data_IF_476335059761
#
_entry.id   IF_476335059761
#
_cell.length_a   1.000
_cell.length_b   1.000
_cell.length_c   1.000
_cell.angle_alpha   90.00
_cell.angle_beta   90.00
_cell.angle_gamma   90.00
#
_symmetry.space_group_name_H-M   'P 1'
#
loop_
_entity.id
_entity.type
_entity.pdbx_description
1 polymer ?
#
# COMPACT_ATOMS: atom_id res chain seq x y z
N UNK A 1 -18.10 1.08 -14.04
CA UNK A 1 -17.24 0.20 -12.72
C UNK A 1 -15.81 -0.11 -12.99
N UNK A 2 -15.64 -0.54 -14.05
CA UNK A 2 -14.18 -0.99 -14.38
C UNK A 2 -12.95 -0.58 -13.69
N UNK A 3 -13.30 0.86 -13.55
CA UNK A 3 -12.01 1.66 -13.30
C UNK A 3 -11.28 1.81 -11.73
N UNK A 4 -11.78 0.88 -11.02
CA UNK A 4 -11.96 1.42 -10.04
C UNK A 4 -10.81 0.47 -8.96
N UNK A 5 -10.14 -0.61 -9.63
CA UNK A 5 -9.40 -2.03 -9.55
C UNK A 5 -7.74 -2.00 -9.92
N UNK A 6 -7.50 -1.18 -10.39
CA UNK A 6 -5.89 -1.11 -10.55
C UNK A 6 -5.40 0.18 -10.28
N UNK A 7 -4.59 0.47 -9.43
CA UNK A 7 -3.43 2.01 -8.94
C UNK A 7 -2.39 1.62 -9.33
N UNK A 8 -2.01 2.23 -10.50
CA UNK A 8 -0.47 2.34 -10.62
C UNK A 8 0.03 3.44 -9.95
N UNK A 9 1.06 3.21 -9.43
CA UNK A 9 1.35 4.42 -8.02
C UNK A 9 3.35 3.97 -8.51
N UNK A 10 4.07 5.33 -8.39
CA UNK A 10 5.01 5.91 -8.35
C UNK A 10 5.90 6.62 -6.85
N UNK A 11 6.47 5.90 -6.59
CA UNK A 11 6.81 6.54 -5.25
C UNK A 11 8.05 6.89 -5.85
N UNK A 12 8.40 7.96 -4.88
CA UNK A 12 9.89 8.58 -4.87
C UNK A 12 9.99 9.09 -2.94
N UNK A 13 11.23 8.02 -2.92
CA UNK A 13 11.87 8.13 -1.91
C UNK A 13 12.74 9.20 -1.35
N UNK A 14 13.38 10.02 -0.52
CA UNK A 14 14.55 10.68 -0.60
C UNK A 14 14.75 10.81 0.93
N UNK A 15 15.79 11.32 1.39
CA UNK A 15 16.62 11.49 2.21
C UNK A 15 16.53 13.03 2.61
N UNK A 16 16.71 13.38 3.77
CA UNK A 16 16.66 15.01 4.20
C UNK A 16 17.64 15.19 3.78
N UNK A 17 17.72 16.57 2.33
CA UNK A 17 18.41 17.26 1.99
C UNK A 17 17.62 18.37 2.34
N UNK A 18 18.95 19.49 2.72
CA UNK A 18 18.60 21.01 3.50
C UNK A 18 18.80 21.40 2.07
N UNK A 19 17.51 21.94 0.87
CA UNK A 19 17.18 22.82 0.37
C UNK A 19 16.57 22.50 -0.36
N UNK A 20 15.35 24.18 -0.80
CA UNK A 20 14.36 23.90 -1.43
C UNK A 20 14.22 23.88 -2.86
N UNK A 21 14.16 23.38 -3.51
CA UNK A 21 13.60 23.22 -4.57
C UNK A 21 12.27 21.89 -5.45
N UNK A 22 11.60 22.53 -5.74
CA UNK A 22 10.37 21.45 -5.50
C UNK A 22 10.28 20.61 -6.86
N UNK A 23 9.95 19.27 -6.59
CA UNK A 23 8.81 18.54 -7.44
C UNK A 23 8.15 17.45 -6.41
N UNK A 24 7.23 17.34 -6.54
CA UNK A 24 5.93 16.31 -5.65
C UNK A 24 5.69 15.45 -6.68
N UNK A 25 5.55 13.97 -6.12
CA UNK A 25 4.80 13.10 -6.68
C UNK A 25 4.23 12.42 -5.25
N UNK A 26 2.80 12.66 -5.44
CA UNK A 26 1.95 11.97 -4.04
C UNK A 26 1.24 10.79 -4.18
N UNK A 27 1.46 9.78 -3.57
CA UNK A 27 0.55 8.28 -3.64
C UNK A 27 -0.15 8.35 -2.85
N UNK A 28 -1.46 8.01 -3.34
CA UNK A 28 -2.41 7.59 -2.45
C UNK A 28 -3.12 6.73 -3.16
N UNK A 29 -3.12 5.59 -1.69
CA UNK A 29 -3.92 4.28 -2.22
C UNK A 29 -5.06 4.75 -1.42
N UNK A 30 -6.34 4.87 -2.68
CA UNK A 30 -7.60 4.53 -2.04
C UNK A 30 -8.51 3.32 -2.04
N UNK A 31 -9.57 3.30 -1.16
CA UNK A 31 -10.07 2.41 -0.58
C UNK A 31 -10.92 2.00 -1.74
N UNK A 32 -11.71 0.56 -1.87
CA UNK A 32 -12.40 0.17 -3.29
C UNK A 32 -13.71 0.38 -3.04
N UNK A 33 -14.27 1.52 -2.85
CA UNK A 33 -15.72 1.84 -2.87
C UNK A 33 -16.31 3.00 -3.28
N UNK A 34 -15.30 3.80 -3.90
CA UNK A 34 -15.88 5.19 -4.48
C UNK A 34 -15.15 5.64 -5.63
N UNK A 35 -15.63 5.73 -6.64
CA UNK A 35 -15.39 6.28 -8.26
C UNK A 35 -14.34 7.44 -8.03
N UNK A 36 -13.06 7.08 -8.00
CA UNK A 36 -11.98 7.83 -8.53
C UNK A 36 -11.54 8.19 -9.87
N UNK A 37 -12.25 9.23 -10.03
CA UNK A 37 -11.45 9.58 -11.44
C UNK A 37 -10.37 9.96 -11.62
N UNK A 38 -9.27 9.34 -12.11
CA UNK A 38 -7.70 9.33 -12.70
C UNK A 38 -7.69 10.73 -13.05
N UNK A 39 -6.55 11.60 -12.54
CA UNK A 39 -6.34 12.95 -12.78
C UNK A 39 -5.42 12.29 -14.13
N UNK A 40 -6.30 13.38 -14.90
CA UNK A 40 -6.10 13.34 -16.55
C UNK A 40 -4.88 14.11 -16.65
N UNK A 41 -3.64 13.56 -16.44
CA UNK A 41 -2.41 14.29 -16.99
C UNK A 41 -0.87 13.77 -15.92
N UNK A 42 0.24 13.53 -16.42
CA UNK A 42 1.46 13.02 -15.81
C UNK A 42 1.61 14.60 -15.44
N UNK A 43 1.31 15.37 -14.37
CA UNK A 43 2.23 16.44 -13.45
C UNK A 43 3.21 15.53 -12.70
N UNK A 44 4.85 15.59 -13.72
CA UNK A 44 5.72 15.40 -13.01
C UNK A 44 6.13 16.65 -12.23
N UNK A 45 5.44 16.19 -10.67
CA UNK A 45 6.32 17.14 -9.82
C UNK A 45 6.38 16.46 -8.57
N UNK A 46 7.67 15.96 -8.10
CA UNK A 46 7.95 15.00 -7.07
C UNK A 46 8.06 16.09 -5.86
N UNK A 47 7.22 15.11 -4.67
CA UNK A 47 7.19 15.72 -3.31
C UNK A 47 7.76 14.80 -2.53
N UNK A 48 9.10 15.35 -2.05
CA UNK A 48 10.04 14.31 -1.28
C UNK A 48 9.60 14.65 0.12
N UNK A 49 8.86 13.49 0.30
CA UNK A 49 8.52 13.05 2.03
C UNK A 49 9.38 12.05 2.33
N UNK A 50 9.56 12.42 3.15
CA UNK A 50 10.40 10.98 4.41
C UNK A 50 9.50 10.87 5.33
N UNK A 51 8.13 9.34 4.61
CA UNK A 51 7.34 9.10 5.57
C UNK A 51 8.12 7.32 5.45
N UNK A 52 8.09 6.72 6.30
CA UNK A 52 7.74 5.57 6.43
C UNK A 52 6.58 5.37 5.71
N UNK A 53 6.03 5.26 4.89
CA UNK A 53 4.60 4.61 4.66
C UNK A 53 4.12 3.29 4.76
N UNK A 54 3.16 3.02 5.91
CA UNK A 54 2.96 1.62 6.06
C UNK A 54 1.94 1.23 4.74
N UNK A 55 1.85 0.95 3.82
CA UNK A 55 0.61 0.44 2.94
C UNK A 55 -0.07 -0.76 3.32
N UNK A 56 -1.32 -0.21 3.80
CA UNK A 56 -2.27 -1.45 4.42
C UNK A 56 -3.43 -1.16 3.19
N UNK A 57 -3.32 -2.22 2.33
CA UNK A 57 -4.53 -2.80 1.97
C UNK A 57 -5.06 -4.12 1.40
N UNK A 58 -6.29 -4.57 2.74
CA UNK A 58 -6.77 -5.80 2.34
C UNK A 58 -7.74 -5.27 1.24
N UNK A 59 -7.89 -6.26 0.40
CA UNK A 59 -7.53 -7.77 -0.19
C UNK A 59 -6.89 -7.70 -1.70
N UNK A 60 -5.75 -6.69 -1.33
CA UNK A 60 -4.86 -6.63 -2.40
C UNK A 60 -3.65 -6.61 -2.45
N UNK A 61 -3.41 -7.57 -3.62
CA UNK A 61 -1.59 -7.81 -3.98
C UNK A 61 -0.39 -6.74 -4.21
N UNK A 62 0.93 -6.39 -4.16
CA UNK A 62 2.04 -5.35 -4.71
C UNK A 62 2.79 -6.15 -5.39
N UNK A 63 2.93 -4.97 -6.32
CA UNK A 63 4.14 -5.60 -7.47
C UNK A 63 4.79 -4.49 -7.24
N UNK A 64 6.24 -4.93 -7.47
CA UNK A 64 7.03 -3.16 -7.96
C UNK A 64 8.45 -3.64 -7.88
N UNK A 65 9.21 -2.83 -8.56
CA UNK A 65 10.04 -2.66 -9.16
C UNK A 65 10.91 -1.29 -8.53
N UNK A 66 12.32 -1.38 -8.36
CA UNK A 66 13.41 -0.51 -8.09
C UNK A 66 14.04 -0.16 -9.18
N UNK A 67 13.37 1.21 -9.86
CA UNK A 67 13.78 1.89 -11.00
C UNK A 67 15.09 2.85 -10.50
N UNK A 68 15.32 3.08 -9.84
CA UNK A 68 16.75 4.05 -9.20
C UNK A 68 16.60 3.75 -7.46
N UNK A 69 18.47 3.54 -7.47
CA UNK A 69 18.16 3.82 -5.98
C UNK A 69 17.96 2.29 -5.18
N UNK A 70 18.44 2.43 -3.77
CA UNK A 70 17.85 1.25 -2.89
C UNK A 70 16.51 1.58 -1.98
N UNK A 71 15.97 0.44 -1.67
CA UNK A 71 15.20 0.37 -1.19
C UNK A 71 15.17 -1.05 0.31
N UNK A 72 14.76 -0.32 1.14
CA UNK A 72 14.22 -1.49 2.28
C UNK A 72 13.04 -1.69 2.24
N UNK A 73 12.37 -2.67 1.98
CA UNK A 73 11.25 -3.14 2.06
C UNK A 73 10.69 -3.99 3.54
N UNK A 74 10.54 -3.69 4.48
CA UNK A 74 9.55 -4.44 5.85
C UNK A 74 8.05 -4.93 4.99
N UNK A 75 8.27 -6.12 5.08
CA UNK A 75 6.58 -7.10 4.69
C UNK A 75 6.44 -7.98 5.61
N UNK A 76 5.78 -8.38 6.11
CA UNK A 76 5.13 -9.06 7.66
C UNK A 76 6.54 -9.51 8.47
N UNK A 77 7.26 -10.38 8.91
CA UNK A 77 8.32 -10.29 10.01
C UNK A 77 10.07 -10.18 9.10
N UNK A 78 9.77 -9.73 7.66
CA UNK A 78 11.04 -10.07 7.06
C UNK A 78 11.14 -8.40 6.25
N UNK A 79 12.40 -8.31 6.29
CA UNK A 79 13.00 -7.29 5.59
C UNK A 79 13.61 -7.60 4.28
N UNK A 80 13.90 -6.77 2.96
CA UNK A 80 14.23 -7.16 2.08
C UNK A 80 14.63 -6.00 1.66
N UNK A 81 16.35 -5.94 0.82
CA UNK A 81 16.81 -4.90 0.52
C UNK A 81 16.87 -5.39 -1.21
N UNK A 82 16.48 -3.97 -1.49
CA UNK A 82 16.12 -4.46 -3.36
C UNK A 82 17.01 -2.98 -4.05
N UNK A 83 18.20 -3.90 -4.86
CA UNK A 83 18.63 -2.83 -5.55
C UNK A 83 18.06 -2.17 -7.16
N UNK A 84 18.50 -1.24 -7.76
CA UNK A 84 18.14 -1.00 -9.17
C UNK A 84 17.95 -2.36 -10.27
N UNK A 85 16.82 -2.41 -10.50
CA UNK A 85 16.44 -3.50 -11.12
C UNK A 85 15.74 -4.44 -11.00
N UNK A 86 16.00 -4.68 -9.49
CA UNK A 86 15.43 -5.72 -8.38
C UNK A 86 13.32 -5.68 -8.43
N UNK A 87 12.53 -6.15 -8.21
CA UNK A 87 11.04 -6.64 -7.75
C UNK A 87 11.19 -6.96 -6.88
N UNK A 88 9.64 -7.06 -6.20
CA UNK A 88 9.13 -8.04 -5.22
C UNK A 88 7.54 -8.23 -5.43
N UNK A 89 7.10 -9.23 -5.10
CA UNK A 89 5.39 -9.27 -5.17
C UNK A 89 5.76 -9.43 -3.92
N UNK A 90 4.50 -8.68 -3.20
CA UNK A 90 3.89 -8.95 -1.58
C UNK A 90 2.39 -9.60 -1.88
N UNK A 91 2.16 -10.39 -1.22
CA UNK A 91 0.75 -11.31 -1.55
C UNK A 91 0.12 -10.52 -0.51
N UNK A 92 -1.45 -10.74 -0.53
CA UNK A 92 -2.73 -9.88 0.25
C UNK A 92 -2.39 -10.29 1.52
N UNK A 93 -3.09 -9.56 2.07
CA UNK A 93 -2.97 -9.51 4.07
C UNK A 93 -1.20 -9.31 4.75
N UNK A 94 -0.49 -9.32 3.52
CA UNK A 94 0.69 -8.88 3.82
C UNK A 94 1.13 -7.68 4.27
N UNK A 95 1.11 -7.20 5.39
CA UNK A 95 1.78 -5.86 5.74
C UNK A 95 2.87 -5.49 5.55
N UNK A 96 3.43 -4.22 4.70
CA UNK A 96 4.35 -3.71 4.68
C UNK A 96 4.64 -2.29 4.44
N UNK A 97 5.96 -1.99 4.63
CA UNK A 97 6.30 -0.70 4.72
C UNK A 97 7.42 -0.19 3.45
N UNK A 98 7.57 0.55 3.28
CA UNK A 98 9.19 0.86 1.68
C UNK A 98 10.01 2.17 3.08
N UNK A 99 10.80 1.94 3.07
CA UNK A 99 12.36 2.81 3.62
C UNK A 99 13.01 3.27 2.51
N UNK A 100 13.40 4.10 2.22
CA UNK A 100 14.94 4.64 1.68
C UNK A 100 15.72 5.84 2.11
N UNK A 101 16.99 5.58 2.21
CA UNK A 101 18.41 6.61 2.90
C UNK A 101 18.49 7.18 2.00
N UNK A 102 18.12 6.91 0.32
CA UNK A 102 18.26 7.85 -0.57
C UNK A 102 16.91 7.93 -1.86
N UNK A 103 17.62 8.98 -2.63
CA UNK A 103 16.33 9.59 -3.35
C UNK A 103 15.79 7.79 -4.05
N UNK A 104 14.79 7.02 -4.08
CA UNK A 104 14.19 6.22 -4.84
C UNK A 104 13.07 5.94 -5.43
N UNK A 105 13.05 5.51 -6.93
CA UNK A 105 11.51 5.42 -7.41
C UNK A 105 11.54 4.07 -8.07
N UNK A 106 10.11 3.56 -7.30
CA UNK A 106 9.38 2.55 -6.47
C UNK A 106 8.26 2.69 -7.52
N UNK A 107 8.05 2.36 -8.96
CA UNK A 107 6.96 2.15 -9.18
C UNK A 107 6.27 0.83 -8.82
N UNK A 108 4.96 0.98 -8.39
CA UNK A 108 4.20 -0.77 -8.48
C UNK A 108 3.09 -0.21 -8.80
N UNK A 109 2.21 -1.75 -9.10
CA UNK A 109 1.31 -1.87 -9.41
C UNK A 109 0.28 -2.58 -8.11
N UNK A 110 -0.78 -2.16 -8.03
CA UNK A 110 -1.84 -2.57 -6.49
C UNK A 110 -2.94 -2.99 -7.32
N UNK A 111 -3.54 -4.36 -6.98
CA UNK A 111 -4.91 -5.11 -7.86
C UNK A 111 -5.02 -6.04 -6.88
N UNK A 112 -6.95 -6.07 -6.80
CA UNK A 112 -6.97 -7.35 -6.12
C UNK A 112 -6.93 -8.69 -6.68
N UNK A 113 -6.77 -9.63 -6.19
CA UNK A 113 -6.97 -10.66 -6.79
C UNK A 113 -7.87 -11.24 -7.89
N UNK A 114 -9.48 -11.14 -7.01
CA UNK A 114 -10.15 -11.00 -7.83
C UNK A 114 -10.68 -10.60 -9.42
N UNK A 115 -10.11 -9.21 -9.60
CA UNK A 115 -9.41 -8.45 -10.84
C UNK A 115 -9.57 -10.04 -12.14
N UNK A 116 -8.42 -11.18 -11.68
CA UNK A 116 -8.31 -12.25 -13.00
C UNK A 116 -8.94 -12.97 -12.43
N UNK A 117 -9.96 -13.37 -11.71
CA UNK A 117 -10.65 -14.92 -11.09
C UNK A 117 -11.49 -14.51 -10.13
N UNK A 118 -12.82 -14.81 -10.46
CA UNK A 118 -13.51 -14.96 -8.69
C UNK A 118 -13.26 -16.05 -8.27
N UNK A 119 -13.20 -16.25 -7.14
CA UNK A 119 -12.83 -17.32 -6.05
C UNK A 119 -13.40 -19.09 -6.08
N UNK A 120 -14.63 -18.79 -7.08
CA UNK A 120 -15.45 -19.57 -7.05
C UNK A 120 -14.81 -20.56 -8.90
N UNK A 121 -14.05 -19.71 -9.42
CA UNK A 121 -13.61 -19.73 -10.61
C UNK A 121 -12.51 -21.28 -10.61
N UNK A 122 -12.65 -21.88 -11.68
CA UNK A 122 -11.27 -23.08 -11.49
C UNK A 122 -9.60 -22.10 -11.45
N UNK A 123 -9.76 -21.34 -12.48
CA UNK A 123 -8.80 -20.95 -12.63
C UNK A 123 -8.31 -20.44 -11.02
N UNK A 124 -9.01 -19.39 -10.47
CA UNK A 124 -8.56 -18.88 -8.74
C UNK A 124 -8.06 -20.25 -8.07
N UNK A 125 -9.29 -21.24 -7.97
CA UNK A 125 -8.38 -22.26 -6.93
C UNK A 125 -7.60 -23.21 -7.67
N UNK A 126 -7.25 -23.55 -9.08
CA UNK A 126 -6.03 -23.85 -9.27
C UNK A 126 -4.77 -23.48 -9.52
N UNK A 127 -4.72 -22.35 -9.85
CA UNK A 127 -3.57 -21.59 -10.15
C UNK A 127 -3.54 -20.23 -9.62
N UNK A 128 -4.30 -19.69 -8.51
CA UNK A 128 -4.14 -18.67 -7.62
C UNK A 128 -3.82 -18.82 -6.41
N UNK A 129 -5.07 -20.11 -6.01
CA UNK A 129 -5.12 -19.76 -4.53
C UNK A 129 -3.61 -20.74 -4.02
N UNK A 130 -3.61 -21.38 -4.26
CA UNK A 130 -1.89 -22.44 -3.65
C UNK A 130 -0.55 -21.23 -4.05
N UNK A 131 -0.40 -20.43 -4.89
CA UNK A 131 0.40 -18.95 -4.38
C UNK A 131 0.33 -18.38 -3.32
N UNK A 132 -1.49 -18.04 -3.58
CA UNK A 132 -1.92 -17.23 -2.67
C UNK A 132 -1.61 -17.63 -0.71
N UNK A 133 -2.13 -19.15 -0.54
CA UNK A 133 -1.89 -19.31 0.59
C UNK A 133 -0.33 -20.04 1.01
N UNK A 134 0.78 -19.99 -0.30
CA UNK A 134 2.15 -20.63 0.36
C UNK A 134 2.95 -19.92 0.62
N UNK A 135 3.08 -18.59 0.19
CA UNK A 135 3.82 -17.40 -0.39
C UNK A 135 3.40 -15.60 0.47
N UNK A 136 4.27 -15.35 1.31
CA UNK A 136 4.13 -14.03 1.12
C UNK A 136 4.71 -13.22 0.53
N UNK A 137 5.91 -12.71 0.25
CA UNK A 137 6.49 -12.01 -0.71
C UNK A 137 7.33 -13.03 -1.77
N UNK A 138 8.11 -12.40 -2.81
CA UNK A 138 8.91 -13.25 -3.85
C UNK A 138 9.39 -11.78 -4.30
N UNK A 139 11.01 -12.17 -4.10
CA UNK A 139 11.83 -11.81 -4.69
C UNK A 139 12.18 -11.59 -5.97
N UNK A 140 12.26 -10.88 -6.66
CA UNK A 140 12.77 -10.93 -8.73
C UNK A 140 14.16 -10.45 -8.88
N UNK A 141 14.94 -11.39 -9.27
CA UNK A 141 16.13 -10.38 -9.53
C UNK A 141 16.53 -10.51 -10.85
N UNK A 142 17.06 -10.24 -11.60
CA UNK A 142 17.57 -9.90 -13.41
C UNK A 142 18.19 -11.14 -13.28
N UNK A 143 19.09 -11.84 -12.78
CA UNK A 143 19.50 -12.55 -12.62
C UNK A 143 18.81 -14.34 -12.98
N UNK A 144 17.72 -14.13 -12.68
CA UNK A 144 17.29 -15.73 -12.82
C UNK A 144 16.29 -15.31 -13.85
N UNK A 145 16.01 -16.43 -15.41
CA UNK A 145 15.74 -16.09 -16.33
C UNK A 145 13.96 -15.74 -16.27
N UNK A 146 13.18 -16.84 -15.42
CA UNK A 146 12.14 -16.66 -15.08
C UNK A 146 11.31 -15.08 -14.58
N UNK A 147 12.25 -14.71 -13.52
CA UNK A 147 12.30 -13.62 -12.86
C UNK A 147 12.77 -12.48 -13.19
N UNK A 148 13.60 -12.72 -14.33
CA UNK A 148 13.68 -11.64 -15.62
C UNK A 148 12.78 -11.04 -16.52
N UNK A 149 11.82 -12.34 -17.34
CA UNK A 149 10.45 -11.96 -17.73
C UNK A 149 9.64 -11.27 -16.99
N UNK A 150 9.49 -11.69 -15.83
CA UNK A 150 8.92 -10.85 -14.89
C UNK A 150 8.93 -9.23 -14.91
N UNK A 151 10.19 -9.10 -14.90
CA UNK A 151 10.64 -7.96 -14.41
C UNK A 151 10.16 -6.85 -15.50
N UNK A 152 10.70 -7.90 -16.96
CA UNK A 152 10.10 -6.89 -18.32
C UNK A 152 9.22 -6.78 -18.76
N UNK A 153 7.70 -7.75 -18.17
CA UNK A 153 6.97 -7.92 -17.98
C UNK A 153 6.42 -6.16 -17.73
N UNK A 154 6.45 -6.67 -16.21
CA UNK A 154 6.15 -5.21 -15.45
C UNK A 154 6.64 -4.05 -16.02
N UNK A 155 8.16 -3.75 -16.44
CA UNK A 155 8.34 -2.25 -17.14
C UNK A 155 7.86 -2.31 -18.26
N UNK A 156 7.01 -2.54 -19.20
CA UNK A 156 6.02 -2.86 -20.31
C UNK A 156 4.67 -2.29 -19.24
N UNK A 157 4.48 -2.87 -18.67
CA UNK A 157 2.98 -2.54 -17.85
C UNK A 157 2.95 -1.20 -17.75
N UNK A 158 4.20 -0.45 -16.66
CA UNK A 158 4.07 0.83 -16.65
C UNK A 158 4.59 1.39 -17.04
N UNK A 159 5.13 1.07 -18.54
CA UNK A 159 5.00 1.92 -19.68
C UNK A 159 4.18 2.35 -20.67
N UNK A 160 2.70 1.36 -20.41
CA UNK A 160 1.59 1.31 -21.22
C UNK A 160 0.76 2.87 -20.47
N UNK A 161 0.74 3.62 -22.15
CA UNK A 161 -0.13 5.14 -21.96
C UNK A 161 -1.76 4.93 -21.49
N UNK A 162 -1.99 5.50 -20.72
CA UNK A 162 -3.80 5.83 -20.55
C UNK A 162 -4.23 5.61 -21.77
N UNK A 163 -3.88 6.87 -22.81
CA UNK A 163 -4.64 6.73 -23.86
C UNK A 163 -5.13 5.68 -25.07
N UNK A 164 -4.60 4.70 -24.80
CA UNK A 164 -4.66 3.53 -25.28
C UNK A 164 -6.20 2.65 -25.33
N UNK A 165 -6.94 3.01 -25.77
CA UNK A 165 -8.29 1.94 -26.05
C UNK A 165 -8.41 0.87 -24.96
N UNK A 166 -6.99 0.09 -25.29
CA UNK A 166 -7.23 -1.39 -24.72
C UNK A 166 -6.47 -1.25 -23.76
N UNK A 167 -5.98 0.13 -22.82
CA UNK A 167 -5.08 0.06 -21.78
C UNK A 167 -5.30 -1.32 -20.46
N UNK A 168 -6.83 -1.45 -20.35
CA UNK A 168 -7.09 -1.97 -19.61
C UNK A 168 -7.10 -3.57 -19.73
N UNK A 169 -7.35 -4.16 -20.97
CA UNK A 169 -7.53 -5.39 -21.25
C UNK A 169 -5.66 -5.90 -21.51
N UNK A 170 -5.18 -4.84 -21.69
CA UNK A 170 -3.61 -5.33 -22.04
C UNK A 170 -3.34 -5.47 -20.42
N UNK A 171 -2.95 -4.83 -19.59
CA UNK A 171 -3.27 -4.45 -18.45
C UNK A 171 -3.13 -5.82 -17.68
N UNK A 172 -4.69 -6.95 -17.89
CA UNK A 172 -5.12 -7.84 -17.32
C UNK A 172 -4.32 -8.96 -18.05
N UNK A 173 -4.14 -8.82 -18.77
CA UNK A 173 -2.93 -9.80 -19.81
C UNK A 173 -1.30 -10.18 -19.36
N UNK A 174 -0.79 -8.47 -19.06
CA UNK A 174 0.29 -8.89 -18.15
C UNK A 174 -0.08 -9.36 -17.12
N UNK A 175 -1.47 -8.82 -16.29
CA UNK A 175 -0.64 -9.45 -14.82
C UNK A 175 -1.37 -11.15 -14.68
N UNK A 176 -1.93 -11.20 -15.88
CA UNK A 176 -2.05 -13.06 -15.89
C UNK A 176 -0.84 -13.74 -16.46
N UNK A 177 -0.13 -13.55 -17.18
CA UNK A 177 1.44 -13.91 -17.64
C UNK A 177 1.81 -13.85 -16.70
N UNK A 178 2.13 -12.54 -16.10
CA UNK A 178 3.01 -12.34 -14.49
C UNK A 178 2.29 -13.76 -13.44
N UNK A 179 1.34 -13.92 -13.31
CA UNK A 179 0.55 -15.10 -12.51
C UNK A 179 1.29 -16.18 -13.07
N UNK A 180 1.08 -17.38 -14.31
CA UNK A 180 1.48 -17.72 -15.25
C UNK A 180 2.80 -18.43 -14.89
N UNK A 181 3.71 -17.17 -14.68
CA UNK A 181 4.88 -17.67 -15.20
C UNK A 181 5.93 -17.66 -13.41
N UNK A 182 4.54 -17.44 -12.20
CA UNK A 182 5.11 -17.29 -10.91
C UNK A 182 4.38 -19.15 -10.59
N UNK A 183 3.65 -18.98 -11.19
CA UNK A 183 2.89 -20.86 -11.17
C UNK A 183 3.77 -22.01 -11.49
N UNK A 184 4.13 -21.42 -12.58
CA UNK A 184 5.30 -22.67 -13.16
C UNK A 184 6.29 -22.59 -12.26
N UNK A 185 7.10 -21.67 -11.88
CA UNK A 185 8.30 -21.68 -11.06
C UNK A 185 8.43 -21.76 -9.56
N UNK A 186 7.31 -21.21 -9.00
CA UNK A 186 6.95 -21.08 -7.70
C UNK A 186 6.59 -22.67 -7.51
N UNK A 187 7.53 -23.27 -6.40
CA UNK A 187 6.84 -24.64 -6.00
C UNK A 187 6.14 -24.02 -4.67
N UNK A 188 4.87 -24.21 -4.40
CA UNK A 188 4.04 -23.56 -3.31
C UNK A 188 4.79 -24.93 -1.58
N UNK A 189 5.32 -25.94 -2.24
CA UNK A 189 5.27 -26.87 -1.17
C UNK A 189 6.76 -26.90 -0.30
N UNK A 190 7.52 -26.60 -1.12
CA UNK A 190 9.21 -25.62 -0.48
C UNK A 190 9.63 -23.99 -0.14
N UNK A 191 8.31 -23.22 -0.30
CA UNK A 191 8.06 -22.41 0.51
C UNK A 191 7.49 -22.38 1.80
N UNK A 192 8.42 -22.66 2.40
CA UNK A 192 8.26 -22.65 4.06
C UNK A 192 6.54 -21.84 4.57
N UNK A 193 6.07 -23.64 5.34
CA UNK A 193 4.93 -23.84 5.44
C UNK A 193 4.59 -21.89 6.49
N UNK A 194 3.35 -21.04 6.61
CA UNK A 194 3.60 -20.51 7.75
C UNK A 194 2.99 -21.00 8.72
N UNK A 195 3.98 -20.47 9.87
CA UNK A 195 3.35 -21.00 11.38
C UNK A 195 1.56 -20.85 11.51
N UNK A 196 1.18 -21.80 12.06
CA UNK A 196 -0.36 -21.36 12.44
C UNK A 196 -0.53 -20.41 13.64
N UNK A 197 0.58 -19.98 14.12
CA UNK A 197 0.33 -18.35 14.98
C UNK A 197 0.56 -17.70 13.92
N UNK A 198 1.19 -17.42 12.79
CA UNK A 198 1.31 -16.16 12.31
C UNK A 198 -0.16 -16.00 11.18
N UNK A 199 -0.77 -16.86 11.10
CA UNK A 199 -2.09 -17.08 10.06
C UNK A 199 -2.89 -16.46 10.96
N UNK A 200 -2.69 -17.05 12.17
CA UNK A 200 -4.07 -16.42 12.92
C UNK A 200 -3.75 -15.12 13.47
N UNK A 201 -2.81 -14.35 14.01
CA UNK A 201 -2.46 -13.15 13.79
C UNK A 201 -2.33 -12.29 13.32
N UNK A 202 -2.28 -12.69 11.77
CA UNK A 202 -2.36 -11.73 10.65
C UNK A 202 -3.75 -11.77 10.15
N UNK A 203 -4.64 -13.26 10.51
CA UNK A 203 -6.43 -12.93 10.61
C UNK A 203 -7.16 -11.97 11.27
N UNK A 204 -6.31 -12.09 12.93
CA UNK A 204 -6.29 -10.81 14.19
C UNK A 204 -6.28 -9.07 13.74
N UNK A 205 -5.37 -9.35 13.25
CA UNK A 205 -5.02 -8.07 13.04
C UNK A 205 -6.01 -7.58 11.65
N UNK A 206 -6.30 -8.34 10.72
CA UNK A 206 -7.04 -7.79 9.76
C UNK A 206 -8.12 -7.46 10.22
N UNK A 207 -8.54 -8.39 10.64
CA UNK A 207 -10.41 -7.55 11.20
C UNK A 207 -9.93 -6.47 12.50
N UNK A 208 -8.78 -6.28 12.82
CA UNK A 208 -8.51 -5.14 13.93
C UNK A 208 -8.59 -3.87 12.76
N UNK A 209 -7.72 -3.93 11.73
CA UNK A 209 -7.75 -2.77 10.87
C UNK A 209 -8.54 -2.56 10.34
N UNK A 210 -9.40 -3.59 9.93
CA UNK A 210 -10.51 -2.94 9.11
C UNK A 210 -11.50 -2.46 9.86
N UNK A 211 -11.79 -2.78 11.42
CA UNK A 211 -12.28 -2.14 12.39
C UNK A 211 -12.27 -0.56 12.71
N UNK A 212 -10.83 -0.51 12.70
CA UNK A 212 -10.23 0.57 12.87
C UNK A 212 -10.55 1.91 11.77
N UNK A 213 -10.78 0.82 10.23
CA UNK A 213 -10.86 2.03 9.30
C UNK A 213 -12.04 1.92 9.01
N UNK A 214 -13.18 1.48 9.32
CA UNK A 214 -15.31 1.26 9.89
C UNK A 214 -15.48 2.41 10.89
N UNK A 215 -14.48 2.30 11.66
CA UNK A 215 -14.82 3.28 12.57
C UNK A 215 -13.71 4.40 13.41
N UNK A 216 -12.61 4.94 12.63
CA UNK A 216 -12.07 5.87 12.56
C UNK A 216 -12.37 7.83 13.33
N UNK A 217 -13.41 7.54 12.89
CA UNK A 217 -14.08 8.82 12.96
C UNK A 217 -14.52 9.04 14.46
N UNK A 218 -15.06 7.38 15.30
CA UNK A 218 -15.75 7.26 16.43
C UNK A 218 -14.61 7.50 17.81
N UNK A 219 -13.30 7.19 17.48
CA UNK A 219 -11.85 6.93 18.02
C UNK A 219 -11.62 5.68 18.83
N UNK A 220 -12.01 4.81 17.96
CA UNK A 220 -11.97 3.45 19.02
C UNK A 220 -10.84 3.53 19.88
N UNK A 221 -10.82 2.83 21.33
CA UNK A 221 -10.13 2.65 22.57
C UNK A 221 -9.44 1.09 22.39
N UNK A 222 -8.67 1.17 22.61
CA UNK A 222 -7.51 -0.13 23.23
C UNK A 222 -8.88 -1.49 23.49
N UNK A 223 -9.82 -1.12 24.35
CA UNK A 223 -10.44 -1.53 24.92
C UNK A 223 -11.51 -2.71 24.06
N UNK A 224 -11.98 -1.45 23.23
CA UNK A 224 -13.02 -2.18 21.87
C UNK A 224 -12.15 -2.97 21.31
N UNK A 225 -11.11 -2.92 20.95
CA UNK A 225 -10.45 -3.59 19.95
C UNK A 225 -10.19 -5.04 20.95
N UNK A 226 -9.64 -4.82 22.11
CA UNK A 226 -9.59 -6.01 22.96
C UNK A 226 -10.94 -6.88 22.96
N UNK A 227 -12.05 -6.68 22.89
CA UNK A 227 -13.23 -7.19 23.08
C UNK A 227 -12.95 -7.87 21.47
N UNK A 228 -13.12 -7.54 20.32
CA UNK A 228 -13.26 -7.48 19.32
C UNK A 228 -12.85 -9.11 18.48
N UNK A 229 -11.11 -8.84 19.42
CA UNK A 229 -10.07 -10.03 18.73
C UNK A 229 -10.07 -11.06 20.25
N UNK A 230 -10.73 -11.44 21.30
CA UNK A 230 -10.33 -12.06 22.28
C UNK A 230 -9.02 -12.14 22.92
N UNK A 231 -8.20 -11.00 22.61
CA UNK A 231 -6.95 -10.95 23.02
C UNK A 231 -6.37 -9.72 24.26
N UNK A 232 -5.66 -9.96 24.83
CA UNK A 232 -5.13 -8.80 26.12
C UNK A 232 -4.59 -7.28 25.24
N UNK A 233 -4.51 -6.25 26.00
CA UNK A 233 -3.93 -4.98 25.69
C UNK A 233 -2.43 -5.52 24.82
N UNK A 234 -1.61 -5.91 25.90
CA UNK A 234 -0.25 -6.70 25.27
C UNK A 234 -0.41 -7.08 24.22
N UNK A 235 -0.74 -8.18 24.23
CA UNK A 235 -1.49 -9.22 22.67
C UNK A 235 -1.53 -8.38 21.76
N UNK A 236 -2.35 -7.36 21.72
CA UNK A 236 -2.65 -6.54 20.25
C UNK A 236 -1.27 -5.14 20.32
N UNK A 237 -0.36 -4.87 21.42
CA UNK A 237 -0.06 -3.95 21.22
C UNK A 237 1.26 -4.70 20.35
N UNK A 238 1.09 -5.93 20.94
CA UNK A 238 2.67 -7.05 20.15
C UNK A 238 2.52 -7.27 19.45
N UNK A 239 1.24 -7.39 18.56
CA UNK A 239 0.57 -7.80 17.42
C UNK A 239 1.09 -6.85 16.23
N UNK A 240 0.45 -5.35 16.75
CA UNK A 240 0.54 -3.85 15.86
C UNK A 240 2.09 -3.89 16.00
N UNK A 241 2.72 -3.91 17.11
CA UNK A 241 4.48 -4.03 16.76
C UNK A 241 5.31 -4.61 15.66
N UNK A 242 4.91 -6.04 15.92
CA UNK A 242 5.02 -7.14 15.11
C UNK A 242 4.98 -6.77 13.64
N UNK A 243 3.79 -6.23 13.56
CA UNK A 243 3.25 -6.71 11.85
C UNK A 243 3.66 -5.17 11.45
N UNK A 244 2.86 -4.19 11.94
CA UNK A 244 2.76 -2.88 11.68
C UNK A 244 4.02 -1.74 12.01
N UNK A 245 4.09 -2.13 13.25
CA UNK A 245 6.01 -1.30 13.63
C UNK A 245 5.47 0.02 14.39
N UNK A 246 3.90 0.43 14.71
CA UNK A 246 3.87 1.06 15.66
C UNK A 246 2.24 1.09 16.45
N UNK A 247 1.66 1.64 17.32
CA UNK A 247 0.75 1.31 18.11
C UNK A 247 -0.56 1.39 17.70
N UNK A 248 -1.22 0.58 17.79
CA UNK A 248 -3.09 0.63 17.21
C UNK A 248 -3.46 2.55 17.56
N UNK A 249 -3.20 3.10 18.36
CA UNK A 249 -3.57 4.52 18.63
C UNK A 249 -2.90 5.30 17.75
N UNK A 250 -1.74 4.89 17.17
CA UNK A 250 -0.50 5.79 16.42
C UNK A 250 -1.08 5.33 14.81
N UNK A 251 -1.52 4.26 14.98
CA UNK A 251 -2.16 3.60 13.17
C UNK A 251 -3.47 4.64 13.44
N UNK A 252 -4.48 4.51 14.47
CA UNK A 252 -5.28 5.60 13.82
C UNK A 252 -5.27 6.85 13.26
N UNK A 253 -4.82 7.21 14.47
CA UNK A 253 -4.19 8.87 14.45
C UNK A 253 -3.61 8.59 12.28
N UNK A 254 -2.48 7.89 11.92
CA UNK A 254 -2.33 8.57 11.13
C UNK A 254 -3.22 7.50 9.54
N UNK A 255 -3.94 6.73 10.13
CA UNK A 255 -5.41 7.17 9.32
C UNK A 255 -5.97 7.87 9.07
N UNK A 256 -6.09 8.80 10.06
CA UNK A 256 -7.49 10.10 10.09
C UNK A 256 -6.66 11.23 9.54
N UNK A 257 -5.34 11.62 9.51
CA UNK A 257 -4.71 12.51 8.77
C UNK A 257 -4.50 12.03 7.53
N UNK A 258 -4.24 11.15 6.80
CA UNK A 258 -4.53 10.53 5.27
C UNK A 258 -5.96 10.50 4.99
N UNK A 259 -6.94 10.34 5.53
CA UNK A 259 -8.42 10.59 5.13
C UNK A 259 -8.65 12.53 5.01
N UNK A 260 -7.62 13.18 6.13
CA UNK A 260 -8.03 14.39 6.21
C UNK A 260 -7.39 14.82 4.91
N UNK A 261 -5.98 14.50 4.55
CA UNK A 261 -5.64 15.18 3.32
C UNK A 261 -6.16 14.56 2.31
N UNK A 262 -7.20 13.47 2.01
CA UNK A 262 -8.03 13.29 0.81
C UNK A 262 -8.54 14.48 0.63
N UNK A 263 -9.79 14.83 1.72
CA UNK A 263 -10.86 15.85 2.22
C UNK A 263 -10.38 17.07 1.62
N UNK A 264 -8.92 17.46 1.98
CA UNK A 264 -8.54 18.54 1.91
C UNK A 264 -8.02 18.95 0.29
N UNK A 265 -8.19 17.87 -0.70
CA UNK A 265 -7.37 17.86 -2.05
C UNK A 265 -8.82 17.31 -3.09
N UNK A 266 -9.85 16.78 -2.33
CA UNK A 266 -11.54 16.87 -2.99
C UNK A 266 -12.17 17.53 -2.92
N UNK A 267 -12.14 18.43 -1.89
CA UNK A 267 -13.51 19.26 -1.28
C UNK A 267 -13.04 20.86 -0.59
N UNK A 268 -14.41 21.29 -0.36
CA UNK A 268 -14.10 22.95 -0.50
C UNK A 268 -14.60 23.14 1.13
N UNK A 269 -14.54 21.73 1.97
CA UNK A 269 -14.58 22.08 3.47
C UNK A 269 -13.94 22.78 4.17
N UNK A 270 -14.32 23.08 4.93
CA UNK A 270 -12.88 24.16 6.06
C UNK A 270 -12.30 23.37 7.18
N UNK A 271 -11.45 23.83 7.68
CA UNK A 271 -10.23 23.11 7.62
C UNK A 271 -11.06 22.65 8.81
N UNK A 272 -12.13 23.06 9.76
CA UNK A 272 -12.49 22.81 10.93
C UNK A 272 -13.16 21.48 10.77
N UNK A 273 -13.81 21.40 9.82
CA UNK A 273 -15.06 21.12 9.30
C UNK A 273 -14.22 19.01 8.81
N UNK A 274 -12.94 19.61 8.15
CA UNK A 274 -12.32 18.04 7.86
C UNK A 274 -11.86 17.65 8.99
N UNK A 275 -11.51 18.39 10.31
CA UNK A 275 -10.85 18.31 11.22
C UNK A 275 -12.17 17.13 12.17
N UNK A 276 -13.12 17.67 12.20
CA UNK A 276 -14.35 17.05 12.98
C UNK A 276 -15.02 15.72 11.57
N UNK A 277 -15.17 15.82 10.86
CA UNK A 277 -15.49 14.46 10.09
C UNK A 277 -14.52 13.59 9.91
N UNK A 278 -13.25 13.86 10.21
CA UNK A 278 -12.02 12.92 10.93
C UNK A 278 -11.97 12.61 11.79
N UNK A 279 -12.62 12.78 12.78
CA UNK A 279 -12.48 12.56 14.01
C UNK A 279 -11.74 13.18 14.92
N UNK A 280 -11.55 14.68 14.47
CA UNK A 280 -10.66 15.14 15.30
C UNK A 280 -11.73 16.26 16.63
N UNK A 281 -12.07 16.05 17.86
CA UNK A 281 -12.54 17.67 18.54
C UNK A 281 -12.17 18.48 18.96
N UNK A 282 -9.98 18.71 18.17
CA UNK A 282 -9.13 19.93 18.49
C UNK A 282 -8.65 20.12 17.29
N UNK A 283 -9.18 21.43 16.31
CA UNK A 283 -8.31 22.02 15.63
C UNK A 283 -6.89 22.01 15.49
N UNK A 284 -6.98 22.82 16.97
CA UNK A 284 -5.73 22.96 17.20
C UNK A 284 -4.16 21.24 17.40
N UNK A 285 -4.79 20.88 17.91
CA UNK A 285 -4.18 19.55 18.02
C UNK A 285 -4.07 19.00 16.20
N UNK A 286 -5.10 19.03 15.63
CA UNK A 286 -5.41 17.96 14.36
C UNK A 286 -4.67 19.05 13.52
N UNK A 287 -4.26 20.55 13.29
CA UNK A 287 -3.41 21.21 12.51
C UNK A 287 -2.03 20.81 12.99
N UNK A 288 -1.26 21.03 14.47
CA UNK A 288 -0.45 20.32 14.91
C UNK A 288 0.22 18.99 14.70
N UNK A 289 -0.80 18.06 14.32
CA UNK A 289 -0.80 16.84 14.07
C UNK A 289 -0.39 16.33 12.64
N UNK A 290 -1.27 17.21 11.80
CA UNK A 290 -1.16 17.39 10.61
C UNK A 290 -0.13 17.65 9.92
N UNK A 291 0.76 18.81 10.36
CA UNK A 291 2.02 19.70 10.04
C UNK A 291 3.36 18.40 10.91
N UNK A 292 3.04 17.62 11.48
CA UNK A 292 3.92 17.06 11.97
C UNK A 292 4.12 15.96 11.32
N UNK A 293 3.64 15.40 10.11
CA UNK A 293 2.79 14.56 9.36
C UNK A 293 3.28 14.26 7.99
N UNK A 294 3.00 15.44 7.55
CA UNK A 294 3.00 16.25 6.23
C UNK A 294 3.66 17.28 6.21
N UNK A 295 4.29 18.20 7.13
CA UNK A 295 5.34 18.80 7.06
C UNK A 295 4.71 20.08 6.46
N UNK A 296 3.36 20.19 6.33
CA UNK A 296 2.69 21.75 5.87
C UNK A 296 1.21 21.53 6.76
N UNK A 297 0.69 22.98 7.33
CA UNK A 297 -0.31 23.10 7.69
C UNK A 297 -1.31 22.55 7.17
N UNK A 298 -2.59 22.14 7.39
CA UNK A 298 -3.83 21.93 6.13
C UNK A 298 -4.02 22.65 5.28
N UNK A 299 -3.96 24.19 5.70
CA UNK A 299 -4.23 25.34 4.26
C UNK A 299 -2.91 25.84 3.87
N UNK A 300 -1.69 25.06 4.05
CA UNK A 300 -0.85 25.07 3.20
C UNK A 300 -0.46 24.10 2.36
N UNK A 301 -1.39 22.72 2.55
CA UNK A 301 -1.44 21.43 1.86
C UNK A 301 -2.68 21.63 0.44
N UNK A 302 -3.74 22.24 1.16
CA UNK A 302 -4.61 22.52 0.17
C UNK A 302 -4.44 23.67 -0.84
N UNK A 303 -3.49 24.66 -0.76
CA UNK A 303 -2.98 25.53 -1.98
C UNK A 303 -1.88 24.90 -2.31
N UNK A 304 -1.13 23.87 -1.89
CA UNK A 304 -0.38 23.10 -2.65
C UNK A 304 -1.04 22.20 -4.04
N UNK A 305 -2.35 22.16 -4.01
CA UNK A 305 -2.70 21.33 -5.11
C UNK A 305 -1.90 19.90 -5.47
N UNK A 306 -1.97 18.98 -4.16
CA UNK A 306 -1.41 17.75 -4.41
C UNK A 306 -2.70 16.61 -5.51
#
# INVERSE_FOLDING_TARGET
MFKAVITTVVMALSEKQKNCSSDKTTTVCGDSSESLQLPTKPHSRGCESTYNKVLFTPPTMCRLTVRKGTAVISAGNSKYILTQGNGIFINTQVIHRFESAESTIIPNIVFSPLLLASKESLIYQKYMQPILSSIDCQVFSPGIPWQKEILDILNSLFSLQEESDSCELQTIQFLLRIWQIMYENIDPISSGQKGITDIKDQARLEILLQYIHDHYQDNPTLEELTQLVSLSKSSILNLFHKYVHMTPIDYLLHYKLKKAAQLLDTTENTISCIAQNTGFHNDGYFCRKFKEVFMLTPSQYRKSGH
#
